data_IF_977468628318
#
_entry.id   IF_977468628318
#
_cell.length_a   1.000
_cell.length_b   1.000
_cell.length_c   1.000
_cell.angle_alpha   90.00
_cell.angle_beta   90.00
_cell.angle_gamma   90.00
#
_symmetry.space_group_name_H-M   'P 1'
#
loop_
_entity.id
_entity.type
_entity.pdbx_description
1 polymer ?
#
# COMPACT_ATOMS: atom_id res chain seq x y z
N UNK A 1 2.49 -11.52 -2.25
CA UNK A 1 1.76 -10.67 -2.86
C UNK A 1 1.08 -10.71 -4.30
N UNK A 2 0.43 -10.56 -4.52
CA UNK A 2 -0.71 -11.10 -5.90
C UNK A 2 -1.38 -9.94 -6.60
N UNK A 3 -1.40 -9.51 -7.66
CA UNK A 3 -2.86 -9.02 -8.60
C UNK A 3 -4.04 -8.98 -7.80
N UNK A 4 -4.96 -8.59 -7.54
CA UNK A 4 -6.31 -8.33 -7.23
C UNK A 4 -6.54 -9.15 -5.54
N UNK A 5 -5.33 -9.09 -5.22
CA UNK A 5 -5.08 -9.38 -3.39
C UNK A 5 -5.64 -8.19 -2.62
N UNK A 6 -6.27 -8.49 -1.91
CA UNK A 6 -7.08 -7.59 -0.26
C UNK A 6 -6.07 -7.43 0.17
N UNK A 7 -5.60 -6.20 0.35
CA UNK A 7 -4.61 -5.91 1.61
C UNK A 7 -5.12 -4.96 2.73
N UNK A 8 -4.20 -4.87 4.15
CA UNK A 8 -4.84 -3.73 4.79
C UNK A 8 -3.27 -2.80 4.39
N UNK A 9 -3.44 -1.28 4.15
CA UNK A 9 -2.50 -0.44 4.56
C UNK A 9 -2.86 0.21 5.51
N UNK A 10 -1.45 0.85 6.24
CA UNK A 10 -1.78 1.36 7.72
C UNK A 10 -1.42 2.92 7.46
N UNK A 11 -2.45 4.16 7.34
CA UNK A 11 -2.35 5.82 7.32
C UNK A 11 -1.79 5.63 9.00
N UNK A 12 0.06 6.33 8.99
CA UNK A 12 0.58 6.88 9.66
C UNK A 12 0.09 8.00 10.25
N UNK A 13 -0.88 9.10 9.94
CA UNK A 13 -1.70 10.11 10.29
C UNK A 13 -2.34 10.12 11.11
N UNK A 14 -3.59 9.46 10.69
CA UNK A 14 -4.89 8.62 11.55
C UNK A 14 -4.52 7.46 12.54
N UNK A 15 -3.88 6.68 12.18
CA UNK A 15 -3.38 5.44 13.08
C UNK A 15 -4.52 4.11 12.42
N UNK A 16 -5.32 4.82 11.39
CA UNK A 16 -5.62 3.50 10.57
C UNK A 16 -5.38 2.65 9.59
N UNK A 17 -6.56 1.37 10.11
CA UNK A 17 -5.94 0.19 8.38
C UNK A 17 -7.09 0.80 7.69
N UNK A 18 -7.03 0.88 6.30
CA UNK A 18 -7.80 0.89 5.62
C UNK A 18 -7.20 -0.20 4.30
N UNK A 19 -8.67 -1.04 3.83
CA UNK A 19 -8.75 -1.89 2.87
C UNK A 19 -7.86 -1.87 1.36
N UNK A 20 -7.81 -2.04 1.28
CA UNK A 20 -6.96 -1.80 -0.18
C UNK A 20 -6.74 -2.81 -1.25
N UNK A 21 -6.94 -2.93 -2.51
CA UNK A 21 -6.91 -3.53 -3.68
C UNK A 21 -5.69 -3.57 -4.71
N UNK A 22 -4.48 -4.54 -4.70
CA UNK A 22 -3.42 -4.90 -5.22
C UNK A 22 -4.01 -4.65 -6.84
N UNK A 23 -3.81 -3.75 -7.72
CA UNK A 23 -4.47 -3.17 -8.83
C UNK A 23 -2.70 -2.81 -10.13
N UNK A 24 -1.59 -2.85 -9.34
CA UNK A 24 -0.52 -3.61 -10.26
C UNK A 24 0.39 -3.43 -9.42
N UNK A 25 1.27 -4.39 -9.62
CA UNK A 25 3.01 -4.97 -9.46
C UNK A 25 3.76 -4.59 -10.32
N UNK A 26 5.17 -3.70 -10.05
CA UNK A 26 6.13 -3.29 -10.46
C UNK A 26 7.37 -3.46 -9.54
N UNK A 27 8.34 -3.25 -10.28
CA UNK A 27 10.34 -3.92 -9.41
C UNK A 27 10.26 -1.94 -8.87
N UNK A 28 9.81 -2.63 -7.39
CA UNK A 28 9.99 -2.27 -6.13
C UNK A 28 8.87 -1.31 -6.06
N UNK A 29 7.75 -1.66 -6.32
CA UNK A 29 6.47 -1.32 -6.14
C UNK A 29 5.28 -1.45 -6.05
N UNK A 30 3.70 -0.98 -5.68
CA UNK A 30 2.85 -1.66 -5.95
C UNK A 30 1.60 -0.28 -6.16
N UNK A 31 0.60 -0.41 -6.68
CA UNK A 31 -0.53 0.72 -6.68
C UNK A 31 -1.54 -0.41 -6.44
N UNK A 32 -2.13 0.62 -5.15
CA UNK A 32 -3.19 -0.20 -4.04
C UNK A 32 -4.47 1.10 -4.24
N UNK A 33 -5.71 0.76 -5.06
CA UNK A 33 -6.79 0.79 -5.31
C UNK A 33 -7.62 1.07 -3.66
N UNK A 34 -7.75 2.22 -3.34
CA UNK A 34 -8.86 2.54 -2.25
C UNK A 34 -10.07 3.48 -2.42
N UNK A 35 -11.02 2.69 -2.16
CA UNK A 35 -12.58 3.21 -2.60
C UNK A 35 -11.98 4.27 -4.07
N UNK A 36 -12.43 5.48 -4.24
CA UNK A 36 -12.09 6.30 -5.12
C UNK A 36 -10.94 6.70 -5.47
N UNK A 37 -9.45 5.93 -4.82
CA UNK A 37 -8.31 6.66 -4.79
C UNK A 37 -7.13 5.43 -4.93
N UNK A 38 -5.91 5.74 -5.53
CA UNK A 38 -5.29 4.80 -5.98
C UNK A 38 -3.63 5.39 -5.31
N UNK A 39 -3.56 4.39 -4.38
CA UNK A 39 -1.99 5.27 -3.16
C UNK A 39 -1.13 3.60 -4.11
N UNK A 40 0.30 5.11 -4.43
CA UNK A 40 1.14 4.26 -5.23
C UNK A 40 1.97 4.08 -3.89
N UNK A 41 2.69 2.71 -3.73
CA UNK A 41 3.26 2.56 -2.49
C UNK A 41 5.06 1.97 -3.46
N UNK A 42 5.74 2.30 -2.22
CA UNK A 42 7.07 1.82 -2.87
C UNK A 42 7.89 1.59 -2.01
N UNK A 43 8.94 0.28 -2.12
CA UNK A 43 9.75 -0.69 -1.49
C UNK A 43 10.44 0.66 -0.88
N UNK A 44 10.53 0.07 0.29
CA UNK A 44 11.74 0.98 1.18
C UNK A 44 12.33 0.40 1.63
N UNK A 45 12.48 -0.43 2.01
CA UNK A 45 13.37 -2.10 2.90
C UNK A 45 12.55 -3.33 2.81
N UNK A 46 13.01 -4.45 3.15
CA UNK A 46 12.78 -5.79 2.76
C UNK A 46 11.90 -5.92 2.40
N UNK A 47 10.36 -5.62 2.91
CA UNK A 47 9.21 -6.07 2.67
C UNK A 47 8.12 -5.12 2.96
N UNK A 48 8.77 -3.40 3.32
CA UNK A 48 7.73 -2.44 3.69
C UNK A 48 7.88 -1.58 2.62
N UNK A 49 6.49 -1.36 2.58
CA UNK A 49 5.65 -0.07 1.34
C UNK A 49 5.30 0.70 2.00
N UNK A 50 5.71 2.10 0.90
CA UNK A 50 5.95 3.65 1.86
C UNK A 50 4.88 4.53 0.38
N UNK A 51 3.95 4.87 0.82
CA UNK A 51 3.28 5.86 0.03
C UNK A 51 2.26 7.12 0.22
N UNK A 52 2.03 7.86 -0.16
CA UNK A 52 1.17 9.05 0.06
C UNK A 52 -0.09 9.77 -0.62
N UNK A 53 -1.51 10.08 -0.29
CA UNK A 53 -2.67 10.52 -1.00
C UNK A 53 -2.83 11.40 -0.20
N UNK A 54 -2.91 12.82 -0.84
CA UNK A 54 -3.45 13.83 -0.01
C UNK A 54 -3.02 14.72 1.34
N UNK A 55 -1.13 13.86 1.09
CA UNK A 55 -1.08 14.69 2.56
C UNK A 55 -0.26 13.71 3.45
N UNK A 56 -1.41 12.55 3.38
CA UNK A 56 -1.58 11.56 4.67
C UNK A 56 -0.66 10.30 3.89
N UNK A 57 0.21 9.83 5.14
CA UNK A 57 1.55 8.22 4.60
C UNK A 57 0.85 7.87 4.88
N UNK A 58 1.08 6.26 4.21
CA UNK A 58 0.62 5.50 4.03
C UNK A 58 1.79 4.17 4.19
N UNK A 59 1.31 2.85 4.80
CA UNK A 59 2.69 2.04 5.04
C UNK A 59 1.63 0.78 4.85
N UNK A 60 2.39 -0.40 4.21
CA UNK A 60 2.54 -1.74 4.00
C UNK A 60 3.42 -2.37 4.13
N UNK A 61 3.26 -3.56 5.15
CA UNK A 61 4.47 -4.72 5.29
C UNK A 61 4.00 -6.11 4.36
N UNK A 62 4.28 -6.34 3.87
CA UNK A 62 4.42 -7.77 3.18
C UNK A 62 4.88 -8.84 4.18
N UNK A 63 4.07 -9.53 4.65
CA UNK A 63 4.50 -10.89 5.58
C UNK A 63 4.89 -11.89 4.99
N UNK A 64 4.53 -12.45 3.61
CA UNK A 64 4.48 -13.48 3.15
C UNK A 64 6.12 -13.78 2.71
N UNK A 65 7.04 -12.45 2.43
CA UNK A 65 8.41 -12.68 2.59
C UNK A 65 9.14 -13.62 3.40
#
# INVERSE_FOLDING_TARGET
>A
MRIDQEILIHCTDTEKDVKGKVIRLYRGGLDVAVQNAIIKLKLKNNNLYVGNLHGLEFTFIDKEI
#
